data_IF_403855364048
#
_entry.id   IF_403855364048
#
_cell.length_a   1.000
_cell.length_b   1.000
_cell.length_c   1.000
_cell.angle_alpha   90.00
_cell.angle_beta   90.00
_cell.angle_gamma   90.00
#
_symmetry.space_group_name_H-M   'P 1'
#
loop_
_entity.id
_entity.type
_entity.pdbx_description
1 polymer ?
#
# COMPACT_ATOMS: atom_id res chain seq x y z
N UNK A 1 25.44 27.72 -5.75
CA UNK A 1 24.18 26.84 -5.76
C UNK A 1 23.76 25.34 -6.35
N UNK A 2 23.83 24.97 -5.02
CA UNK A 2 23.20 23.85 -4.94
C UNK A 2 22.64 23.49 -3.68
N UNK A 3 21.01 23.55 -3.28
CA UNK A 3 20.55 23.53 -2.29
C UNK A 3 19.56 22.21 -2.40
N UNK A 4 19.87 21.14 -2.34
CA UNK A 4 19.34 19.87 -1.87
C UNK A 4 18.08 19.58 -1.82
N UNK A 5 17.12 19.08 -1.67
CA UNK A 5 15.89 19.19 -0.65
C UNK A 5 16.04 18.39 0.29
N UNK A 6 15.47 18.85 1.69
CA UNK A 6 15.58 18.56 3.03
C UNK A 6 14.20 16.86 2.85
N UNK A 7 14.95 15.84 2.69
CA UNK A 7 13.90 14.76 3.01
C UNK A 7 14.17 14.79 4.18
N UNK A 8 12.59 14.74 4.41
CA UNK A 8 12.08 14.47 5.82
C UNK A 8 12.55 12.81 6.60
N UNK A 9 13.89 12.61 6.82
CA UNK A 9 14.31 11.50 7.31
C UNK A 9 13.50 11.06 8.48
N UNK A 10 12.75 10.14 9.09
CA UNK A 10 12.35 9.68 9.97
C UNK A 10 13.87 9.34 10.97
N UNK A 11 13.20 9.76 12.67
CA UNK A 11 14.39 9.41 13.50
C UNK A 11 15.33 7.95 13.65
N UNK A 12 16.36 7.97 12.93
CA UNK A 12 16.93 6.80 13.08
C UNK A 12 17.98 6.44 14.50
N UNK A 13 17.11 4.74 14.68
CA UNK A 13 16.92 4.22 15.92
C UNK A 13 18.59 3.46 15.99
N UNK A 14 19.12 3.68 17.09
CA UNK A 14 20.42 2.43 17.40
C UNK A 14 19.66 0.72 17.53
N UNK A 15 20.08 -0.16 16.49
CA UNK A 15 19.60 -1.36 16.87
C UNK A 15 19.77 -2.28 17.84
N UNK A 16 20.87 -1.91 19.07
CA UNK A 16 20.46 -2.70 20.07
C UNK A 16 19.55 -1.65 21.15
N UNK A 17 18.54 -0.26 20.53
CA UNK A 17 17.60 -0.21 21.07
C UNK A 17 16.17 -0.49 20.55
N UNK A 18 16.25 -2.07 19.48
CA UNK A 18 15.22 -2.49 18.61
C UNK A 18 15.07 -4.10 19.03
N UNK A 19 14.26 -4.20 19.48
CA UNK A 19 13.42 -5.49 19.80
C UNK A 19 12.39 -6.29 18.20
N UNK A 20 13.29 -7.32 17.81
CA UNK A 20 12.26 -8.04 17.06
C UNK A 20 11.20 -9.16 17.47
N UNK A 21 10.21 -9.00 17.23
CA UNK A 21 9.17 -10.16 17.87
C UNK A 21 8.16 -10.46 16.72
N UNK A 22 7.75 -11.76 16.93
CA UNK A 22 6.70 -12.78 15.39
C UNK A 22 5.39 -12.46 15.60
N UNK A 23 5.35 -11.46 16.72
CA UNK A 23 4.23 -11.13 16.99
C UNK A 23 3.17 -9.74 16.63
N UNK A 24 2.29 -9.97 15.35
CA UNK A 24 1.82 -8.67 14.96
C UNK A 24 1.81 -7.77 15.75
N UNK A 25 2.12 -6.58 14.95
CA UNK A 25 1.14 -5.39 16.24
C UNK A 25 0.83 -4.38 15.19
N UNK A 26 -0.23 -3.66 15.62
CA UNK A 26 -1.11 -2.47 14.77
C UNK A 26 -0.27 -1.22 14.78
N UNK A 27 -0.61 -0.84 13.43
CA UNK A 27 0.54 0.34 13.25
C UNK A 27 -1.13 1.33 12.60
N UNK A 28 -0.97 2.60 14.00
CA UNK A 28 -2.52 3.29 13.47
C UNK A 28 -3.89 2.63 13.35
N UNK A 29 -5.06 3.43 14.04
CA UNK A 29 -5.78 2.87 13.48
C UNK A 29 -6.86 2.48 12.11
N UNK A 30 -7.32 1.42 11.76
CA UNK A 30 -7.89 1.76 10.81
C UNK A 30 -8.59 2.88 10.23
N UNK A 31 -8.40 3.50 9.04
CA UNK A 31 -9.31 4.57 8.29
C UNK A 31 -10.83 4.42 8.72
N UNK A 32 -11.43 5.44 8.84
CA UNK A 32 -12.98 5.24 9.77
C UNK A 32 -13.77 5.21 8.14
N UNK A 33 -14.27 3.83 8.53
CA UNK A 33 -15.52 3.33 7.48
C UNK A 33 -16.93 4.28 7.52
N UNK A 34 -16.76 5.09 6.39
CA UNK A 34 -17.67 5.80 6.22
C UNK A 34 -17.37 7.50 5.38
N UNK A 35 -16.04 7.83 4.86
CA UNK A 35 -15.30 8.65 4.18
C UNK A 35 -14.42 7.82 3.56
N UNK A 36 -14.12 6.72 3.26
CA UNK A 36 -12.89 6.94 2.11
C UNK A 36 -14.05 5.94 0.40
N UNK A 37 -13.33 6.52 -0.25
CA UNK A 37 -13.66 6.48 -1.96
C UNK A 37 -14.07 4.81 -1.98
N UNK A 38 -15.03 4.60 -2.69
CA UNK A 38 -15.61 3.42 -2.60
C UNK A 38 -14.89 2.74 -3.43
N UNK A 39 -14.66 1.16 -3.36
CA UNK A 39 -14.22 0.23 -3.70
C UNK A 39 -13.98 0.18 -5.25
N UNK A 40 -12.82 0.14 -5.71
CA UNK A 40 -12.97 0.80 -7.17
C UNK A 40 -12.13 -0.63 -8.01
N UNK A 41 -12.41 -1.23 -9.01
CA UNK A 41 -12.28 -2.08 -9.92
C UNK A 41 -11.90 -1.65 -11.40
N UNK A 42 -10.42 -2.09 -11.73
CA UNK A 42 -10.11 -2.05 -13.43
C UNK A 42 -9.68 -3.00 -13.60
N UNK A 43 -10.09 -3.20 -14.52
CA UNK A 43 -9.57 -4.32 -16.15
C UNK A 43 -8.51 -3.62 -16.89
N UNK A 44 -7.36 -4.92 -16.75
CA UNK A 44 -6.28 -4.83 -16.98
C UNK A 44 -6.36 -5.53 -18.23
N UNK A 45 -6.09 -4.70 -19.50
CA UNK A 45 -6.44 -5.68 -21.06
C UNK A 45 -4.96 -5.84 -21.76
N UNK A 46 -4.33 -7.10 -22.44
CA UNK A 46 -3.71 -6.67 -23.48
C UNK A 46 -4.08 -7.48 -24.94
N UNK A 47 -4.95 -6.32 -25.50
CA UNK A 47 -5.57 -6.47 -26.68
C UNK A 47 -7.03 -7.05 -26.55
N UNK A 48 -7.54 -7.69 -26.62
CA UNK A 48 -8.73 -8.04 -26.41
C UNK A 48 -8.81 -9.55 -25.38
N UNK A 49 -7.63 -10.20 -24.40
CA UNK A 49 -7.59 -10.49 -23.50
C UNK A 49 -7.51 -9.84 -22.27
N UNK A 50 -8.14 -10.29 -21.47
CA UNK A 50 -8.63 -9.97 -20.13
C UNK A 50 -7.16 -10.08 -18.90
N UNK A 51 -6.15 -9.59 -18.45
CA UNK A 51 -5.23 -10.09 -17.97
C UNK A 51 -5.17 -10.25 -16.44
N UNK A 52 -6.01 -9.48 -16.03
CA UNK A 52 -5.81 -8.80 -14.49
C UNK A 52 -7.21 -8.20 -14.00
N UNK A 53 -7.52 -8.34 -12.78
CA UNK A 53 -8.52 -7.34 -12.19
C UNK A 53 -7.41 -6.50 -11.22
N UNK A 54 -7.30 -5.32 -11.25
CA UNK A 54 -6.90 -4.84 -10.18
C UNK A 54 -7.89 -3.75 -9.17
N UNK A 55 -8.19 -4.08 -7.84
CA UNK A 55 -9.08 -3.75 -6.76
C UNK A 55 -8.23 -3.04 -5.87
N UNK A 56 -9.05 -2.03 -5.79
CA UNK A 56 -8.22 -0.86 -4.97
C UNK A 56 -9.22 -0.81 -3.51
N UNK A 57 -9.25 -1.07 -2.27
CA UNK A 57 -9.90 -1.36 -1.50
C UNK A 57 -10.24 0.05 -1.21
N UNK A 58 -11.38 0.41 -0.23
CA UNK A 58 -11.07 1.69 1.08
C UNK A 58 -9.93 2.33 1.63
N UNK A 59 -9.41 0.88 1.93
CA UNK A 59 -8.12 1.11 2.64
C UNK A 59 -7.13 1.91 2.27
N UNK A 60 -7.10 0.95 0.98
CA UNK A 60 -6.07 1.99 0.26
C UNK A 60 -5.29 1.10 -0.58
N UNK A 61 -5.41 -0.58 0.20
CA UNK A 61 -4.56 -1.57 -0.72
C UNK A 61 -5.20 -2.27 -2.35
N UNK A 62 -4.34 -2.32 -2.20
CA UNK A 62 -4.28 -2.92 -4.00
C UNK A 62 -4.36 -4.37 -4.04
N UNK A 63 -5.51 -4.98 -5.22
CA UNK A 63 -5.26 -6.67 -4.73
C UNK A 63 -5.33 -6.65 -6.34
N UNK A 64 -4.04 -7.19 -6.95
CA UNK A 64 -4.20 -7.54 -8.66
C UNK A 64 -4.26 -9.43 -8.35
N UNK A 65 -5.70 -9.62 -9.27
CA UNK A 65 -5.85 -10.97 -9.92
C UNK A 65 -5.32 -10.85 -11.44
N UNK A 66 -4.79 -12.36 -11.70
CA UNK A 66 -4.32 -12.64 -12.83
C UNK A 66 -5.34 -13.70 -13.45
N UNK A 67 -5.84 -13.48 -14.38
CA UNK A 67 -6.35 -14.18 -15.02
C UNK A 67 -5.38 -15.25 -16.56
N UNK A 68 -5.71 -16.49 -15.31
CA UNK A 68 -4.60 -17.48 -16.13
C UNK A 68 -5.79 -18.27 -17.48
N UNK A 69 -5.74 -18.68 -18.32
CA UNK A 69 -6.47 -19.01 -19.49
C UNK A 69 -6.11 -20.80 -20.13
#
# INVERSE_FOLDING_TARGET
MDEGPAGGGGPVVRAARVRVTGEPVRIGAPAPTGGGHEPTVRVVREGDLIQALEVTCTCGERIRIRCEY
#
